data_IF_885365220932
#
_entry.id   IF_885365220932
#
_cell.length_a   1.000
_cell.length_b   1.000
_cell.length_c   1.000
_cell.angle_alpha   90.00
_cell.angle_beta   90.00
_cell.angle_gamma   90.00
#
_symmetry.space_group_name_H-M   'P 1'
#
loop_
_entity.id
_entity.type
_entity.pdbx_description
1 polymer ?
#
# COMPACT_ATOMS: atom_id res chain seq x y z
N UNK A 1 -14.95 7.36 -20.73
CA UNK A 1 -13.72 6.68 -19.57
C UNK A 1 -12.40 6.40 -20.66
N UNK A 2 -11.12 7.52 -20.30
CA UNK A 2 -10.11 7.41 -21.00
C UNK A 2 -9.84 6.45 -20.09
N UNK A 3 -9.29 5.48 -20.84
CA UNK A 3 -8.64 4.30 -20.20
C UNK A 3 -7.24 4.94 -19.21
N UNK A 4 -6.69 5.38 -18.09
CA UNK A 4 -5.76 5.45 -17.61
C UNK A 4 -4.37 4.50 -18.19
N UNK A 5 -3.43 5.24 -18.51
CA UNK A 5 -2.15 4.22 -19.34
C UNK A 5 -1.42 3.56 -18.11
N UNK A 6 -0.42 3.07 -18.35
CA UNK A 6 0.34 2.07 -17.32
C UNK A 6 1.06 2.49 -17.29
N UNK A 7 1.71 3.98 -17.46
CA UNK A 7 2.74 4.83 -16.88
C UNK A 7 2.21 5.25 -16.16
N UNK A 8 1.02 5.58 -15.95
CA UNK A 8 0.39 6.57 -15.09
C UNK A 8 -0.73 5.49 -13.57
N UNK A 9 -0.91 4.14 -13.97
CA UNK A 9 -1.29 3.63 -13.04
C UNK A 9 -0.01 3.09 -12.28
N UNK A 10 1.42 2.87 -13.14
CA UNK A 10 2.67 2.69 -12.17
C UNK A 10 2.89 3.80 -10.93
N UNK A 11 2.44 5.06 -11.63
CA UNK A 11 2.69 6.27 -10.90
C UNK A 11 1.71 6.12 -9.55
N UNK A 12 0.59 5.20 -9.98
CA UNK A 12 -0.44 5.92 -8.34
C UNK A 12 -0.08 4.68 -7.74
N UNK A 13 0.14 3.66 -8.41
CA UNK A 13 0.58 2.44 -7.78
C UNK A 13 2.13 2.58 -6.38
N UNK A 14 2.78 3.46 -7.20
CA UNK A 14 4.06 3.78 -6.28
C UNK A 14 3.77 5.09 -5.07
N UNK A 15 2.94 5.55 -5.78
CA UNK A 15 2.49 6.86 -4.67
C UNK A 15 1.58 5.89 -3.46
N UNK A 16 1.22 5.12 -4.16
CA UNK A 16 -0.22 4.61 -2.93
C UNK A 16 1.02 4.04 -1.99
N UNK A 17 2.58 2.60 -2.63
CA UNK A 17 2.95 2.63 -1.53
C UNK A 17 4.10 3.27 -0.43
N UNK A 18 4.47 4.58 -1.10
CA UNK A 18 4.74 5.28 -0.51
C UNK A 18 4.15 6.02 0.52
N UNK A 19 2.78 6.08 0.55
CA UNK A 19 2.53 6.52 1.97
C UNK A 19 2.09 5.29 3.32
N UNK A 20 2.81 4.64 2.84
CA UNK A 20 2.77 3.27 3.99
C UNK A 20 3.94 3.19 4.28
N UNK A 21 4.43 2.78 5.35
CA UNK A 21 6.20 2.03 5.74
C UNK A 21 6.26 2.58 7.37
N UNK A 22 7.41 2.09 7.79
CA UNK A 22 7.84 1.94 9.36
C UNK A 22 8.23 3.76 9.58
N UNK A 23 8.55 3.95 8.66
CA UNK A 23 8.43 5.83 8.73
C UNK A 23 7.48 6.57 9.73
N UNK A 24 6.44 5.69 9.48
CA UNK A 24 5.03 6.48 10.16
C UNK A 24 5.11 5.93 11.67
N UNK A 25 5.94 5.11 12.05
CA UNK A 25 6.08 5.14 13.72
C UNK A 25 6.06 6.03 14.41
N UNK A 26 7.01 7.10 13.65
CA UNK A 26 8.10 8.13 14.03
C UNK A 26 7.47 9.23 13.86
N UNK A 27 6.28 9.20 12.61
CA UNK A 27 5.81 10.31 12.48
C UNK A 27 4.43 10.94 13.88
N UNK A 28 3.69 12.00 13.85
CA UNK A 28 2.92 12.57 14.28
C UNK A 28 1.60 11.82 13.98
N UNK A 29 0.44 12.28 14.58
CA UNK A 29 -1.06 12.14 14.46
C UNK A 29 -1.58 12.19 13.01
N UNK A 30 -1.38 13.58 13.10
CA UNK A 30 -2.16 14.33 11.60
C UNK A 30 -1.24 13.65 10.27
N UNK A 31 -0.48 13.77 10.32
CA UNK A 31 1.06 12.48 9.50
C UNK A 31 0.17 11.23 9.02
N UNK A 32 -0.01 10.77 10.48
CA UNK A 32 -0.16 9.59 9.87
C UNK A 32 -1.86 8.85 9.69
N UNK A 33 -2.33 10.11 10.04
CA UNK A 33 -3.88 10.20 9.68
C UNK A 33 -3.94 10.52 8.38
N UNK A 34 -3.46 11.83 7.50
CA UNK A 34 -3.57 11.83 6.23
C UNK A 34 -2.69 10.83 5.31
N UNK A 35 -1.90 10.26 5.71
CA UNK A 35 -1.03 9.54 4.55
C UNK A 35 -1.67 7.57 4.83
N UNK A 36 -2.33 7.20 5.94
CA UNK A 36 -3.14 5.79 6.05
C UNK A 36 -4.51 6.21 6.25
N UNK A 37 -5.31 7.14 6.45
CA UNK A 37 -6.09 7.25 6.38
C UNK A 37 -7.46 8.10 5.27
N UNK A 38 -6.48 8.69 4.25
CA UNK A 38 -6.78 9.66 3.28
C UNK A 38 -6.52 8.45 2.28
N UNK A 39 -5.10 8.90 1.98
CA UNK A 39 -4.38 8.56 0.62
C UNK A 39 -4.07 7.18 0.58
N UNK A 40 -3.67 6.50 1.58
CA UNK A 40 -3.60 5.14 1.96
C UNK A 40 -4.25 4.17 1.09
N UNK A 41 -5.06 4.58 2.23
CA UNK A 41 -7.01 3.87 1.91
C UNK A 41 -7.09 3.85 0.57
N UNK A 42 -7.66 4.76 -0.01
CA UNK A 42 -8.01 4.91 -1.30
C UNK A 42 -7.55 4.09 -2.33
N UNK A 43 -6.00 4.27 -2.36
CA UNK A 43 -4.95 3.76 -3.42
C UNK A 43 -5.02 2.41 -2.88
N UNK A 44 -4.81 1.61 -1.81
CA UNK A 44 -5.30 0.19 -1.87
C UNK A 44 -6.54 -0.29 -2.61
N UNK A 45 -7.37 -0.04 -2.21
CA UNK A 45 -8.99 -0.14 -2.89
C UNK A 45 -8.74 -0.13 -4.39
N UNK A 46 -7.95 1.25 -4.81
CA UNK A 46 -7.83 1.18 -6.12
C UNK A 46 -6.77 0.61 -6.99
N UNK A 47 -5.33 0.61 -6.64
CA UNK A 47 -4.51 0.53 -7.32
C UNK A 47 -3.64 -0.85 -6.72
N UNK A 48 -3.78 -1.38 -5.49
CA UNK A 48 -3.60 -2.26 -5.39
C UNK A 48 -4.58 -3.77 -6.10
N UNK A 49 -5.67 -3.45 -6.29
CA UNK A 49 -6.94 -4.46 -6.50
C UNK A 49 -5.84 -5.06 -7.82
N UNK A 50 -6.71 -6.58 -7.82
CA UNK A 50 -6.15 -7.73 -8.42
C UNK A 50 -5.93 -7.38 -10.08
N UNK A 51 -6.92 -6.62 -11.17
CA UNK A 51 -6.47 -6.38 -12.04
C UNK A 51 -5.51 -5.27 -12.22
N UNK A 52 -5.14 -4.50 -11.37
CA UNK A 52 -4.52 -3.33 -11.55
C UNK A 52 -3.28 -3.95 -11.75
N UNK A 53 -2.77 -5.18 -10.47
CA UNK A 53 -1.52 -6.23 -10.32
C UNK A 53 -1.06 -6.30 -11.21
N UNK A 54 -2.10 -7.31 -12.30
CA UNK A 54 -2.55 -8.17 -13.61
C UNK A 54 -1.33 -7.41 -14.62
N UNK A 55 -2.29 -6.05 -14.71
CA UNK A 55 -2.02 -5.16 -16.26
C UNK A 55 -0.43 -4.37 -15.82
N UNK A 56 0.17 -4.46 -14.62
CA UNK A 56 1.38 -4.10 -14.51
C UNK A 56 2.44 -4.69 -14.67
N UNK A 57 1.75 -6.30 -14.35
CA UNK A 57 2.99 -7.52 -14.23
C UNK A 57 2.96 -8.01 -15.52
N UNK A 58 1.93 -7.92 -16.47
CA UNK A 58 1.74 -8.35 -17.80
C UNK A 58 2.55 -6.87 -18.87
N UNK A 59 2.62 -5.85 -18.28
CA UNK A 59 3.91 -4.93 -18.33
C UNK A 59 4.56 -5.10 -18.33
N UNK A 60 5.18 -6.04 -17.39
CA UNK A 60 6.76 -5.89 -16.98
C UNK A 60 7.10 -5.00 -16.29
N UNK A 61 6.39 -4.31 -15.48
CA UNK A 61 6.56 -2.68 -14.45
C UNK A 61 6.84 -3.47 -12.96
N UNK A 62 6.49 -4.96 -12.84
CA UNK A 62 6.24 -5.28 -11.08
C UNK A 62 6.55 -6.72 -11.72
N UNK A 63 7.16 -7.08 -10.51
CA UNK A 63 7.67 -9.26 -10.85
C UNK A 63 6.27 -9.42 -10.22
N UNK A 64 6.84 -10.91 -10.50
CA UNK A 64 5.11 -11.90 -9.39
C UNK A 64 5.49 -11.66 -7.73
N UNK A 65 6.72 -11.62 -7.49
CA UNK A 65 7.43 -11.31 -6.29
C UNK A 65 6.23 -10.00 -5.82
N UNK A 66 6.46 -9.11 -6.64
CA UNK A 66 5.56 -7.61 -6.46
C UNK A 66 4.61 -7.61 -6.25
N UNK A 67 3.65 -8.79 -7.14
CA UNK A 67 2.33 -8.96 -7.17
C UNK A 67 1.68 -9.38 -5.83
N UNK A 68 2.36 -10.49 -5.88
CA UNK A 68 2.19 -11.96 -4.67
C UNK A 68 2.36 -10.98 -3.55
N UNK A 69 3.05 -9.88 -2.66
CA UNK A 69 3.16 -9.19 -1.51
C UNK A 69 2.21 -7.66 -1.83
N UNK A 70 1.99 -7.14 -2.83
CA UNK A 70 1.13 -6.61 -3.24
C UNK A 70 -0.28 -6.75 -2.84
N UNK A 71 -0.77 -7.94 -3.07
CA UNK A 71 -2.14 -8.65 -2.77
C UNK A 71 -2.42 -8.82 -1.13
N UNK A 72 -0.95 -9.42 -0.98
CA UNK A 72 -0.94 -9.79 0.51
C UNK A 72 -1.26 -8.44 1.47
N UNK A 73 -0.53 -6.98 0.89
CA UNK A 73 -0.39 -6.06 1.67
C UNK A 73 -2.45 -5.09 1.91
N UNK A 74 -2.97 -5.15 0.43
CA UNK A 74 -4.17 -5.06 0.32
C UNK A 74 -4.80 -6.27 0.99
N UNK A 75 -4.52 -7.26 1.43
CA UNK A 75 -5.64 -8.05 2.43
C UNK A 75 -5.70 -7.66 3.56
N UNK A 76 -4.67 -7.77 4.04
CA UNK A 76 -4.13 -7.72 5.54
C UNK A 76 -4.82 -6.27 5.85
N UNK A 77 -4.58 -4.96 4.82
CA UNK A 77 -4.92 -3.73 5.16
C UNK A 77 -6.72 -3.93 5.42
N UNK A 78 -7.32 -5.03 4.46
CA UNK A 78 -8.38 -4.99 4.52
C UNK A 78 -9.31 -5.54 5.92
N UNK A 79 -8.41 -6.55 6.12
CA UNK A 79 -8.49 -6.87 7.68
C UNK A 79 -8.87 -6.33 9.13
N UNK A 80 -7.83 -5.36 8.71
CA UNK A 80 -7.85 -4.28 9.86
C UNK A 80 -8.66 -3.06 9.32
N UNK A 81 -9.21 -2.68 8.48
CA UNK A 81 -10.25 -2.56 8.28
C UNK A 81 -12.03 -2.33 8.53
N UNK A 82 -11.85 -3.87 8.72
CA UNK A 82 -12.79 -4.43 9.27
C UNK A 82 -12.91 -4.78 10.72
N UNK A 83 -11.60 -4.24 11.45
CA UNK A 83 -11.65 -4.50 12.54
C UNK A 83 -11.16 -3.10 13.74
N UNK A 84 -11.23 -3.39 14.79
CA UNK A 84 -11.05 -2.17 16.35
C UNK A 84 -9.41 -1.36 15.75
N UNK A 85 -8.88 -2.02 14.87
CA UNK A 85 -7.75 -1.29 14.59
C UNK A 85 -6.96 -0.38 13.60
N UNK A 86 -8.46 -0.43 13.34
CA UNK A 86 -8.26 1.48 12.14
C UNK A 86 -7.92 2.32 12.93
N UNK A 87 -7.17 2.83 13.88
CA UNK A 87 -6.74 3.83 14.49
C UNK A 87 -5.45 4.15 14.46
N UNK A 88 -4.97 5.49 14.56
CA UNK A 88 -3.68 5.91 14.74
C UNK A 88 -2.87 5.11 15.91
N UNK A 89 -3.68 4.81 17.03
CA UNK A 89 -3.07 4.23 18.05
C UNK A 89 -2.59 2.94 17.91
N UNK A 90 -3.46 2.16 16.78
CA UNK A 90 -2.92 0.85 16.73
C UNK A 90 -1.69 0.89 15.49
N UNK A 91 -1.65 1.48 14.69
CA UNK A 91 -0.77 1.87 13.37
C UNK A 91 0.50 2.16 14.14
N UNK A 92 1.05 2.39 15.52
CA UNK A 92 2.19 3.02 16.14
C UNK A 92 2.36 2.06 16.84
N UNK A 93 1.34 0.88 17.39
CA UNK A 93 1.66 0.13 18.51
C UNK A 93 1.75 -1.44 18.36
N UNK A 94 0.30 -1.64 17.24
CA UNK A 94 -0.04 -3.06 16.77
C UNK A 94 1.10 -3.88 16.23
N UNK A 95 0.91 -5.31 16.74
CA UNK A 95 2.13 -6.28 15.81
C UNK A 95 1.31 -6.52 14.51
N UNK A 96 -0.30 -6.27 13.76
CA UNK A 96 -0.21 -6.75 12.49
C UNK A 96 -0.45 -5.36 11.86
N UNK A 97 -0.43 -4.10 12.34
CA UNK A 97 0.11 -2.84 11.54
C UNK A 97 1.76 -2.86 11.23
N UNK A 98 2.52 -3.21 12.35
CA UNK A 98 3.53 -3.65 12.26
C UNK A 98 4.23 -4.67 10.68
N UNK A 99 3.12 -5.32 10.37
CA UNK A 99 3.35 -6.36 9.52
C UNK A 99 3.08 -5.47 7.93
N UNK A 100 1.85 -4.76 7.75
CA UNK A 100 1.44 -4.19 7.12
C UNK A 100 3.13 -2.98 6.58
N UNK A 101 3.36 -2.47 7.31
CA UNK A 101 4.13 -1.13 7.18
C UNK A 101 5.39 -1.52 6.92
N UNK A 102 6.16 -3.02 7.16
CA UNK A 102 7.13 -3.72 6.73
C UNK A 102 7.03 -3.97 5.86
N UNK A 103 6.05 -4.95 5.05
CA UNK A 103 5.36 -5.08 3.40
C UNK A 103 5.69 -4.03 3.14
N UNK A 104 5.30 -2.76 2.68
CA UNK A 104 4.98 -1.77 2.19
C UNK A 104 6.47 -1.45 2.33
N UNK A 105 6.99 -1.19 3.13
CA UNK A 105 8.74 -1.28 2.96
C UNK A 105 9.68 -2.02 1.90
N UNK A 106 9.14 -3.45 2.36
CA UNK A 106 9.35 -4.26 1.58
C UNK A 106 9.38 -4.45 -0.19
N UNK A 107 8.09 -3.70 -0.52
CA UNK A 107 7.37 -3.48 -1.78
C UNK A 107 8.30 -2.38 -2.57
N UNK A 108 8.85 -1.12 -1.38
CA UNK A 108 9.85 -0.47 -1.96
C UNK A 108 10.83 -0.42 -2.28
N UNK A 109 11.71 -1.25 -1.54
CA UNK A 109 12.92 -1.88 -2.11
C UNK A 109 12.96 -2.71 -3.28
N UNK A 110 11.72 -3.41 -3.62
CA UNK A 110 11.87 -4.06 -4.99
C UNK A 110 11.57 -3.04 -5.90
N UNK A 111 11.22 -1.73 -6.23
CA UNK A 111 11.17 -0.48 -7.05
C UNK A 111 12.25 0.27 -6.69
N UNK A 112 13.20 0.26 -5.88
CA UNK A 112 14.77 0.88 -6.17
C UNK A 112 15.68 0.35 -6.34
N UNK A 113 16.09 -1.25 -7.00
CA UNK A 113 16.65 -1.83 -7.59
C UNK A 113 17.51 -1.76 -8.85
#
# INVERSE_FOLDING_TARGET
>A
MNKISIEKLMELYVDTIDKCGTYLLSEDDMVIGYNIFEEFDTGVISFLHADVLQRLSDAGLISDEMVYKSSTLRDLVLELQQGDEWNVNAVRNSPDWRKVLKLADEIKGCLGG
#
